data_IF_065211687998
#
_entry.id   IF_065211687998
#
_cell.length_a   1.000
_cell.length_b   1.000
_cell.length_c   1.000
_cell.angle_alpha   90.00
_cell.angle_beta   90.00
_cell.angle_gamma   90.00
#
_symmetry.space_group_name_H-M   'P 1'
#
loop_
_entity.id
_entity.type
_entity.pdbx_description
1 polymer ?
#
# COMPACT_ATOMS: atom_id res chain seq x y z
N UNK A 1 -26.95 -27.95 -17.71
CA UNK A 1 -26.06 -26.89 -17.20
C UNK A 1 -24.84 -27.04 -16.46
N UNK A 2 -24.31 -27.88 -16.77
CA UNK A 2 -22.89 -28.55 -16.00
C UNK A 2 -21.94 -27.16 -15.64
N UNK A 3 -21.97 -26.60 -14.41
CA UNK A 3 -21.31 -25.50 -14.34
C UNK A 3 -19.63 -26.08 -13.69
N UNK A 4 -18.88 -25.51 -14.54
CA UNK A 4 -17.61 -26.09 -14.79
C UNK A 4 -16.69 -25.65 -13.00
N UNK A 5 -16.24 -26.84 -12.52
CA UNK A 5 -15.90 -26.96 -11.38
C UNK A 5 -14.95 -25.91 -10.70
N UNK A 6 -13.87 -25.60 -12.04
CA UNK A 6 -12.57 -24.75 -12.24
C UNK A 6 -12.57 -23.29 -11.79
N UNK A 7 -14.35 -22.82 -12.20
CA UNK A 7 -14.69 -21.78 -12.11
C UNK A 7 -15.27 -21.14 -11.35
N UNK A 8 -14.70 -20.90 -10.34
CA UNK A 8 -15.02 -20.04 -8.83
C UNK A 8 -16.19 -19.15 -9.56
N UNK A 9 -17.78 -18.86 -9.37
CA UNK A 9 -18.60 -17.71 -9.64
C UNK A 9 -18.50 -16.65 -8.56
N UNK A 10 -17.49 -15.39 -9.42
CA UNK A 10 -17.15 -13.90 -8.67
C UNK A 10 -16.08 -14.34 -8.44
N UNK A 11 -15.24 -14.73 -9.14
CA UNK A 11 -13.79 -14.30 -9.44
C UNK A 11 -13.64 -13.44 -10.89
N UNK A 12 -13.22 -12.13 -10.54
CA UNK A 12 -13.03 -11.00 -11.80
C UNK A 12 -11.69 -11.46 -12.90
N UNK A 13 -12.07 -11.80 -13.50
CA UNK A 13 -11.09 -12.45 -14.33
C UNK A 13 -9.30 -11.64 -14.60
N UNK A 14 -8.42 -11.93 -14.19
CA UNK A 14 -7.06 -11.09 -14.25
C UNK A 14 -7.35 -10.17 -15.07
N UNK A 15 -7.61 -10.33 -16.84
CA UNK A 15 -7.61 -9.33 -17.37
C UNK A 15 -8.90 -8.04 -17.23
N UNK A 16 -9.30 -8.41 -16.62
CA UNK A 16 -10.20 -7.50 -15.97
C UNK A 16 -10.30 -6.78 -14.94
N UNK A 17 -9.82 -7.50 -13.92
CA UNK A 17 -8.89 -6.89 -12.73
C UNK A 17 -7.45 -5.68 -13.76
N UNK A 18 -7.54 -6.31 -14.35
CA UNK A 18 -5.93 -4.78 -15.42
C UNK A 18 -6.92 -3.90 -15.72
N UNK A 19 -8.13 -4.43 -16.80
CA UNK A 19 -8.93 -2.75 -16.99
C UNK A 19 -9.31 -2.16 -16.83
N UNK A 20 -10.04 -2.85 -15.67
CA UNK A 20 -10.93 -1.57 -14.31
C UNK A 20 -9.51 -0.87 -13.96
N UNK A 21 -8.74 -1.60 -13.08
CA UNK A 21 -7.16 -0.61 -12.57
C UNK A 21 -6.58 0.35 -13.68
N UNK A 22 -6.55 -0.01 -15.21
CA UNK A 22 -6.20 0.81 -16.32
C UNK A 22 -7.39 2.13 -16.43
N UNK A 23 -8.44 1.76 -16.41
CA UNK A 23 -9.18 2.77 -16.99
C UNK A 23 -9.98 3.47 -15.44
N UNK A 24 -9.74 3.11 -14.23
CA UNK A 24 -9.76 3.87 -12.96
C UNK A 24 -8.53 4.89 -12.99
N UNK A 25 -7.29 4.49 -13.10
CA UNK A 25 -6.14 5.18 -13.40
C UNK A 25 -6.24 6.41 -14.69
N UNK A 26 -6.43 6.16 -15.84
CA UNK A 26 -6.96 6.48 -16.74
C UNK A 26 -7.74 7.82 -16.62
N UNK A 27 -8.99 7.57 -15.93
CA UNK A 27 -9.37 8.48 -15.64
C UNK A 27 -9.03 9.56 -14.54
N UNK A 28 -8.19 9.28 -13.18
CA UNK A 28 -7.86 9.79 -12.93
C UNK A 28 -6.48 11.01 -12.72
N UNK A 29 -6.18 10.19 -14.09
CA UNK A 29 -5.12 11.26 -15.21
C UNK A 29 -5.36 12.14 -16.06
N UNK A 30 -7.03 11.80 -16.36
CA UNK A 30 -7.54 12.67 -17.23
C UNK A 30 -8.42 13.99 -16.58
N UNK A 31 -9.05 13.54 -15.38
CA UNK A 31 -9.67 14.69 -14.40
C UNK A 31 -8.11 15.58 -14.24
N UNK A 32 -7.25 15.02 -13.57
CA UNK A 32 -6.15 15.95 -13.11
C UNK A 32 -5.30 16.48 -14.73
N UNK A 33 -5.21 16.03 -15.81
CA UNK A 33 -4.76 16.96 -16.70
C UNK A 33 -5.89 18.06 -17.26
N UNK A 34 -6.87 17.52 -17.04
CA UNK A 34 -7.65 18.47 -17.97
C UNK A 34 -8.27 19.97 -16.49
N UNK A 35 -7.50 19.44 -15.67
CA UNK A 35 -7.93 20.60 -14.34
C UNK A 35 -6.42 21.77 -14.02
N UNK A 36 -5.50 21.18 -15.03
CA UNK A 36 -3.90 21.83 -14.88
C UNK A 36 -3.57 21.98 -16.79
N UNK A 37 -3.57 23.43 -16.34
CA UNK A 37 -2.86 23.75 -18.09
C UNK A 37 -1.23 23.41 -18.28
N UNK A 38 -0.91 22.98 -16.91
CA UNK A 38 0.62 22.38 -17.07
C UNK A 38 0.48 20.68 -16.92
N UNK A 39 0.28 19.83 -18.00
CA UNK A 39 0.29 18.54 -17.75
C UNK A 39 1.47 17.69 -17.45
N UNK A 40 2.51 18.00 -17.40
CA UNK A 40 3.58 17.78 -16.84
C UNK A 40 3.83 18.18 -15.13
N UNK A 41 3.09 19.24 -14.61
CA UNK A 41 3.06 19.69 -13.19
C UNK A 41 2.54 18.50 -12.80
N UNK A 42 1.08 18.34 -13.17
CA UNK A 42 0.20 17.38 -12.83
C UNK A 42 0.73 15.81 -13.10
N UNK A 43 1.17 14.74 -13.96
CA UNK A 43 2.25 13.85 -13.99
C UNK A 43 3.34 13.81 -13.12
N UNK A 44 4.03 14.76 -12.82
CA UNK A 44 4.80 15.13 -11.79
C UNK A 44 4.08 14.82 -10.38
N UNK A 45 3.59 15.64 -10.01
CA UNK A 45 2.30 15.60 -8.99
C UNK A 45 2.02 13.82 -8.67
N UNK A 46 1.24 13.56 -9.59
CA UNK A 46 0.83 11.88 -9.88
C UNK A 46 2.32 11.04 -9.18
N UNK A 47 2.94 10.89 -10.13
CA UNK A 47 4.07 10.03 -9.87
C UNK A 47 4.98 10.78 -8.28
N UNK A 48 5.15 12.03 -7.89
CA UNK A 48 5.34 11.92 -6.72
C UNK A 48 4.47 11.46 -5.31
N UNK A 49 3.47 11.82 -5.67
CA UNK A 49 2.43 11.27 -4.98
C UNK A 49 2.09 9.65 -4.67
N UNK A 50 2.28 8.94 -5.86
CA UNK A 50 1.87 7.88 -6.32
C UNK A 50 3.64 6.58 -5.67
N UNK A 51 4.54 7.27 -5.63
CA UNK A 51 6.14 6.95 -5.22
C UNK A 51 5.66 7.16 -3.34
N UNK A 52 5.39 8.22 -3.08
CA UNK A 52 4.80 8.53 -1.64
C UNK A 52 4.50 7.45 -0.65
N UNK A 53 3.12 7.26 -1.39
CA UNK A 53 1.67 5.97 -1.21
C UNK A 53 2.52 4.85 -1.22
N UNK A 54 3.10 4.48 -2.25
CA UNK A 54 4.07 3.26 -2.36
C UNK A 54 4.62 3.25 -1.18
N UNK A 55 5.58 3.88 -1.10
CA UNK A 55 7.01 4.39 0.34
C UNK A 55 6.22 3.49 1.61
N UNK A 56 5.08 4.65 1.85
CA UNK A 56 4.24 4.46 2.67
C UNK A 56 3.70 3.00 3.34
N UNK A 57 2.84 2.23 1.90
CA UNK A 57 2.55 1.18 2.15
C UNK A 57 3.75 0.47 2.10
N UNK A 58 4.93 -0.05 1.60
CA UNK A 58 5.92 -0.36 1.90
C UNK A 58 6.32 -0.73 3.13
N UNK A 59 6.51 0.72 3.26
CA UNK A 59 7.18 0.67 5.28
C UNK A 59 5.95 0.12 6.34
N UNK A 60 4.63 0.02 5.79
CA UNK A 60 4.00 -0.60 6.48
C UNK A 60 3.85 -2.15 6.33
N UNK A 61 3.93 -2.79 5.24
CA UNK A 61 4.44 -3.82 5.08
C UNK A 61 5.47 -4.27 5.83
N UNK A 62 6.92 -3.64 5.88
CA UNK A 62 8.01 -3.52 6.39
C UNK A 62 7.45 -3.83 7.89
N UNK A 63 7.07 -3.16 9.09
CA UNK A 63 6.14 -3.71 10.59
C UNK A 63 5.26 -4.32 10.64
N UNK A 64 4.68 -4.48 9.64
CA UNK A 64 3.74 -5.51 9.82
C UNK A 64 3.55 -7.05 9.64
N UNK A 65 5.15 -7.32 8.95
CA UNK A 65 5.72 -8.63 8.29
C UNK A 65 6.43 -8.79 9.90
N UNK A 66 6.82 -8.44 10.56
CA UNK A 66 7.52 -8.58 12.25
C UNK A 66 6.35 -8.98 12.77
N UNK A 67 5.11 -8.33 12.71
CA UNK A 67 4.22 -8.94 13.49
C UNK A 67 3.46 -10.26 13.10
N UNK A 68 2.74 -10.54 11.43
CA UNK A 68 2.82 -11.61 10.73
C UNK A 68 3.84 -12.83 11.34
N UNK A 69 4.93 -12.41 11.55
CA UNK A 69 5.79 -13.69 12.01
C UNK A 69 5.69 -14.66 13.28
N UNK A 70 4.69 -13.79 14.10
CA UNK A 70 4.91 -14.35 15.20
C UNK A 70 3.00 -15.21 15.62
N UNK A 71 2.41 -14.50 14.58
CA UNK A 71 1.01 -14.87 14.67
C UNK A 71 0.59 -15.67 13.68
N UNK A 72 1.02 -16.11 12.47
CA UNK A 72 0.88 -16.66 11.04
C UNK A 72 1.78 -17.73 11.27
N UNK A 73 0.91 -19.23 10.65
CA UNK A 73 1.26 -20.58 10.87
C UNK A 73 2.38 -20.44 9.40
N UNK A 74 3.28 -21.10 9.59
CA UNK A 74 4.31 -20.95 8.65
C UNK A 74 3.97 -21.66 7.32
N UNK A 75 2.91 -22.34 7.22
CA UNK A 75 2.01 -22.96 6.20
C UNK A 75 1.13 -21.97 4.86
N UNK A 76 1.33 -20.60 5.64
CA UNK A 76 -0.09 -19.90 5.23
C UNK A 76 0.87 -19.31 3.62
N UNK A 77 0.53 -19.26 2.55
CA UNK A 77 0.73 -18.80 1.17
C UNK A 77 1.18 -17.57 1.14
N UNK A 78 2.54 -17.13 0.46
CA UNK A 78 3.35 -16.27 0.83
C UNK A 78 2.56 -14.58 0.16
N UNK A 79 1.67 -15.20 -0.84
CA UNK A 79 0.39 -13.43 -1.50
C UNK A 79 0.07 -13.53 0.00
N UNK A 80 -0.85 -14.03 0.94
CA UNK A 80 -1.99 -13.67 1.90
C UNK A 80 -0.85 -13.02 3.35
N UNK A 81 -0.05 -14.04 3.46
CA UNK A 81 1.49 -13.34 4.52
C UNK A 81 1.54 -12.11 4.24
N UNK A 82 1.59 -11.40 2.93
CA UNK A 82 1.86 -9.70 2.53
C UNK A 82 1.01 -9.21 2.62
N UNK A 83 -0.43 -9.61 2.04
CA UNK A 83 -1.43 -9.03 2.15
C UNK A 83 -1.97 -8.84 3.66
N UNK A 84 -1.60 -10.04 4.12
CA UNK A 84 -2.18 -9.77 5.55
C UNK A 84 -1.08 -8.58 6.59
N UNK A 85 0.80 -8.63 6.56
CA UNK A 85 1.44 -7.40 6.76
C UNK A 85 1.10 -6.40 6.38
N UNK A 86 0.78 -6.02 5.46
CA UNK A 86 0.77 -4.86 4.38
C UNK A 86 -0.74 -3.84 5.43
N UNK A 87 -1.89 -4.50 5.26
CA UNK A 87 -2.96 -4.39 6.26
C UNK A 87 -3.05 -4.10 7.62
N UNK A 88 -2.36 -5.04 8.55
CA UNK A 88 -1.92 -4.80 9.79
C UNK A 88 -0.92 -3.66 10.38
N UNK A 89 0.06 -3.34 8.88
CA UNK A 89 1.18 -2.45 8.96
C UNK A 89 0.18 -1.17 9.17
N UNK A 90 -0.78 -0.97 8.27
CA UNK A 90 -0.80 0.07 7.43
C UNK A 90 -2.07 0.59 8.89
N UNK A 91 -2.57 -0.66 9.56
CA UNK A 91 -3.46 -0.29 10.81
C UNK A 91 -2.74 0.00 12.06
N UNK A 92 -1.38 -0.59 12.22
CA UNK A 92 -0.60 0.17 12.85
C UNK A 92 -0.05 1.53 12.59
N UNK A 93 0.08 2.06 11.21
CA UNK A 93 0.99 3.35 11.32
C UNK A 93 -0.13 4.51 11.46
N UNK A 94 -1.97 3.77 10.82
CA UNK A 94 -3.04 5.03 10.94
C UNK A 94 -3.29 5.21 12.48
N UNK A 95 -3.52 3.44 13.29
CA UNK A 95 -2.98 4.17 15.07
C UNK A 95 -2.30 5.20 15.79
N UNK A 96 -1.10 4.57 15.05
CA UNK A 96 0.17 5.50 15.70
C UNK A 96 -0.33 7.03 15.37
N UNK A 97 -0.77 7.65 13.84
CA UNK A 97 -0.72 8.61 13.26
C UNK A 97 -1.69 9.19 14.05
N UNK A 98 -3.28 8.89 14.73
CA UNK A 98 -3.87 9.38 15.30
C UNK A 98 -3.67 9.12 16.60
N UNK A 99 -2.96 8.57 17.32
CA UNK A 99 -2.87 8.71 18.55
C UNK A 99 -1.59 9.88 18.62
N UNK A 100 -0.82 9.94 17.94
CA UNK A 100 0.26 10.75 17.90
C UNK A 100 -0.47 12.33 17.50
N UNK A 101 -1.34 12.18 16.59
CA UNK A 101 -1.72 13.45 16.39
C UNK A 101 -2.88 14.08 17.34
N UNK A 102 -3.45 13.09 17.93
CA UNK A 102 -4.58 13.87 19.19
C UNK A 102 -3.64 14.21 20.59
N UNK A 103 -2.74 13.28 20.76
CA UNK A 103 -1.31 13.60 21.69
C UNK A 103 -0.85 14.66 21.94
N UNK A 104 -0.43 15.62 20.78
CA UNK A 104 1.31 16.19 20.35
C UNK A 104 0.51 17.06 19.10
N UNK A 105 -0.21 18.39 19.31
CA UNK A 105 -0.33 19.92 18.00
C UNK A 105 0.76 19.95 17.69
N UNK A 106 0.59 19.71 16.28
CA UNK A 106 1.53 20.10 14.86
C UNK A 106 2.50 18.35 15.23
N UNK A 107 2.46 17.53 15.44
CA UNK A 107 3.10 16.20 15.11
C UNK A 107 3.12 15.74 14.26
N UNK A 108 1.90 16.13 13.04
CA UNK A 108 1.51 15.81 11.85
C UNK A 108 2.78 15.93 10.57
N UNK A 109 3.67 17.33 11.40
CA UNK A 109 4.76 17.60 10.02
C UNK A 109 4.93 16.32 9.52
N UNK A 110 5.55 16.69 8.15
CA UNK A 110 6.31 15.69 7.15
C UNK A 110 7.79 15.35 8.12
N UNK A 111 8.28 16.39 8.71
CA UNK A 111 9.76 15.79 9.51
C UNK A 111 9.44 14.39 10.11
N UNK A 112 8.52 14.40 11.07
CA UNK A 112 7.95 13.42 12.48
C UNK A 112 7.80 12.32 11.31
N UNK A 113 7.69 12.29 10.34
CA UNK A 113 6.71 10.60 9.67
C UNK A 113 7.96 9.70 9.01
N UNK A 114 9.01 11.06 7.90
CA UNK A 114 9.96 10.25 7.50
C UNK A 114 10.63 9.63 8.59
N UNK A 115 11.32 9.81 9.40
CA UNK A 115 11.90 8.71 9.95
C UNK A 115 11.10 7.21 10.11
N UNK A 116 9.78 7.26 10.43
CA UNK A 116 9.24 5.87 11.11
C UNK A 116 8.99 5.42 9.22
N UNK A 117 8.41 6.20 8.09
CA UNK A 117 8.65 5.37 6.60
C UNK A 117 9.93 4.99 6.39
N UNK A 118 11.09 5.48 6.59
CA UNK A 118 12.28 4.82 6.85
C UNK A 118 12.75 3.95 7.78
N UNK A 119 12.36 4.23 8.55
CA UNK A 119 12.18 2.52 9.58
C UNK A 119 11.70 1.31 9.30
N UNK A 120 10.70 1.31 8.62
CA UNK A 120 10.01 0.40 8.20
C UNK A 120 10.03 -0.05 7.02
N UNK A 121 10.80 1.04 6.17
CA UNK A 121 11.36 0.23 4.65
C UNK A 121 12.73 -0.08 5.21
N UNK A 122 13.43 -0.04 6.19
CA UNK A 122 15.12 -0.55 6.46
C UNK A 122 14.48 -2.13 6.86
N UNK A 123 13.59 -1.92 7.66
CA UNK A 123 13.04 -3.41 8.20
C UNK A 123 12.76 -4.14 7.16
N UNK A 124 11.97 -3.96 6.51
CA UNK A 124 11.15 -4.64 5.19
C UNK A 124 13.04 -5.19 4.27
N UNK A 125 13.92 -4.22 4.08
CA UNK A 125 14.62 -4.59 3.42
C UNK A 125 15.89 -5.42 4.29
N UNK A 126 16.00 -5.27 5.84
CA UNK A 126 16.64 -5.82 6.09
C UNK A 126 16.07 -7.46 6.49
N UNK A 127 15.11 -7.88 6.70
CA UNK A 127 14.03 -9.34 6.39
C UNK A 127 14.47 -9.86 5.09
N UNK A 128 14.48 -8.88 4.28
CA UNK A 128 14.36 -9.42 2.94
C UNK A 128 16.34 -9.89 2.50
N UNK A 129 17.00 -9.38 2.85
CA UNK A 129 17.79 -9.97 2.96
C UNK A 129 18.65 -11.19 4.13
N UNK A 130 17.70 -11.41 4.86
CA UNK A 130 17.90 -12.51 5.68
C UNK A 130 16.98 -14.04 5.19
N UNK A 131 16.33 -13.76 4.15
CA UNK A 131 15.69 -15.05 3.42
C UNK A 131 16.59 -15.92 2.74
#
# INVERSE_FOLDING_TARGET
MTQDPDNPPGMLSRPMVVVLVLLAGGLMFAHLAGASQFWLAGLLAVLSDGLMAGAVVAAAAGYGHLLVRRVAPASAPAALRLLTSAVLGLWMLSTAVLAVGSAVPGALTWWVWWPVVAGGLAAGVWQARRR
#
